data_IF_709347925621
#
_entry.id   IF_709347925621
#
_cell.length_a   1.000
_cell.length_b   1.000
_cell.length_c   1.000
_cell.angle_alpha   90.00
_cell.angle_beta   90.00
_cell.angle_gamma   90.00
#
_symmetry.space_group_name_H-M   'P 1'
#
loop_
_entity.id
_entity.type
_entity.pdbx_description
1 polymer ?
#
# COMPACT_ATOMS: atom_id res chain seq x y z
N UNK A 1 -10.10 -35.03 51.71
CA UNK A 1 -8.90 -34.87 51.45
C UNK A 1 -8.30 -33.40 50.88
N UNK A 2 -8.32 -32.53 51.43
CA UNK A 2 -7.56 -30.87 51.14
C UNK A 2 -6.27 -31.07 50.87
N UNK A 3 -5.83 -29.52 50.50
CA UNK A 3 -3.96 -29.30 50.53
C UNK A 3 -3.30 -29.49 49.18
N UNK A 4 -3.40 -28.75 48.17
CA UNK A 4 -2.24 -27.73 47.97
C UNK A 4 -0.85 -28.09 47.69
N UNK A 5 0.03 -27.11 47.04
CA UNK A 5 0.29 -26.21 46.76
C UNK A 5 1.10 -25.89 45.39
N UNK A 6 0.67 -24.51 45.34
CA UNK A 6 2.08 -23.37 44.37
C UNK A 6 2.40 -23.82 43.16
N UNK A 7 1.99 -23.04 42.00
CA UNK A 7 3.02 -22.57 41.40
C UNK A 7 3.48 -20.99 41.43
N UNK A 8 3.68 -20.11 41.77
CA UNK A 8 3.90 -18.52 41.47
C UNK A 8 5.16 -18.41 40.38
N UNK A 9 4.35 -18.14 39.39
CA UNK A 9 5.22 -16.84 38.61
C UNK A 9 4.66 -15.70 38.25
N UNK A 10 5.02 -14.97 39.37
CA UNK A 10 5.57 -13.52 38.49
C UNK A 10 5.89 -13.27 37.42
N UNK A 11 5.68 -12.57 36.57
CA UNK A 11 6.23 -11.60 35.96
C UNK A 11 5.26 -10.58 35.13
N UNK A 12 5.60 -9.06 35.56
CA UNK A 12 5.60 -7.73 34.86
C UNK A 12 3.79 -7.78 34.12
N UNK A 13 3.01 -7.46 34.88
CA UNK A 13 2.51 -6.18 34.58
C UNK A 13 3.52 -4.83 34.28
N UNK A 14 3.54 -4.72 33.01
CA UNK A 14 4.18 -3.10 32.48
C UNK A 14 3.38 -2.94 31.31
N UNK A 15 3.07 -1.91 31.17
CA UNK A 15 2.29 -1.51 29.56
C UNK A 15 3.41 -1.31 28.82
N UNK A 16 2.69 -2.10 27.69
CA UNK A 16 3.74 -1.90 26.04
C UNK A 16 3.34 -0.32 26.20
N UNK A 17 4.25 0.56 26.50
CA UNK A 17 3.69 2.36 26.16
C UNK A 17 4.18 2.26 25.00
N UNK A 18 2.99 3.48 24.90
CA UNK A 18 3.44 3.94 23.37
C UNK A 18 4.39 3.51 22.69
N UNK A 19 4.47 2.86 21.54
CA UNK A 19 5.32 3.39 20.46
C UNK A 19 5.54 4.88 20.07
N UNK A 20 5.58 5.68 20.61
CA UNK A 20 6.42 6.49 20.54
C UNK A 20 5.70 7.36 19.03
N UNK A 21 5.24 8.30 18.54
CA UNK A 21 4.79 9.04 18.07
C UNK A 21 6.23 9.97 18.30
N UNK A 22 7.56 10.04 17.68
CA UNK A 22 8.61 10.56 17.57
C UNK A 22 8.77 11.43 16.36
N UNK A 23 8.59 13.14 16.05
CA UNK A 23 8.85 13.74 15.28
C UNK A 23 8.90 14.50 13.38
N UNK A 24 7.75 14.63 13.82
CA UNK A 24 7.39 16.06 13.48
C UNK A 24 8.35 16.93 12.48
N UNK A 25 8.97 16.48 11.49
CA UNK A 25 10.18 16.80 11.04
C UNK A 25 9.87 16.23 9.12
N UNK A 26 8.80 15.26 8.79
CA UNK A 26 8.64 15.25 7.55
C UNK A 26 7.27 16.02 7.17
N UNK A 27 7.55 17.42 7.32
CA UNK A 27 6.37 18.37 6.85
C UNK A 27 6.78 18.46 5.53
N UNK A 28 6.66 17.50 4.38
CA UNK A 28 6.95 17.38 2.76
C UNK A 28 6.18 16.07 2.85
N UNK A 29 4.53 15.87 3.00
CA UNK A 29 4.54 14.92 2.41
C UNK A 29 4.04 15.28 0.76
N UNK A 30 5.39 15.25 0.26
CA UNK A 30 5.62 15.63 -1.33
C UNK A 30 6.21 14.70 -2.17
N UNK A 31 5.59 13.09 -1.99
CA UNK A 31 5.74 12.35 -2.95
C UNK A 31 5.26 11.25 -2.65
N UNK A 32 4.29 11.02 -4.03
CA UNK A 32 3.30 9.66 -4.25
C UNK A 32 4.45 8.34 -3.19
N UNK A 33 4.01 7.35 -2.62
CA UNK A 33 4.84 6.74 -1.61
C UNK A 33 4.18 5.39 -2.51
N UNK A 34 5.77 4.42 -2.74
CA UNK A 34 5.31 2.76 -3.69
C UNK A 34 4.57 2.03 -2.56
N UNK A 35 4.05 2.14 -1.65
CA UNK A 35 3.24 1.54 -0.40
C UNK A 35 1.88 2.13 -1.06
N UNK A 36 1.69 3.21 -0.78
CA UNK A 36 0.27 3.95 -1.04
C UNK A 36 -0.08 3.53 -2.58
N UNK A 37 0.93 3.50 -3.60
CA UNK A 37 0.14 3.03 -4.69
C UNK A 37 -0.20 1.03 -4.90
N UNK A 38 0.99 0.94 -4.24
CA UNK A 38 0.24 -0.71 -3.51
C UNK A 38 -0.94 -0.75 -2.94
N UNK A 39 -1.33 -0.16 -2.31
CA UNK A 39 -2.97 0.08 -1.26
C UNK A 39 -3.57 0.42 -2.68
N UNK A 40 -3.00 1.58 -3.30
CA UNK A 40 -4.69 1.49 -4.13
C UNK A 40 -4.96 0.23 -5.51
N UNK A 41 -3.55 -0.45 -5.63
CA UNK A 41 -3.76 -1.53 -6.41
C UNK A 41 -4.85 -2.81 -5.73
N UNK A 42 -4.46 -2.69 -4.57
CA UNK A 42 -4.75 -3.64 -3.62
C UNK A 42 -6.49 -3.45 -3.87
N UNK A 43 -6.92 -2.06 -3.59
CA UNK A 43 -8.19 -1.23 -3.47
C UNK A 43 -8.67 -1.96 -5.01
N UNK A 44 -8.17 -1.64 -5.90
CA UNK A 44 -8.66 -1.30 -6.92
C UNK A 44 -8.92 -2.67 -7.99
N UNK A 45 -8.30 -4.06 -7.36
CA UNK A 45 -8.29 -5.35 -7.98
C UNK A 45 -8.79 -6.57 -6.75
N UNK A 46 -9.81 -5.41 -5.89
CA UNK A 46 -10.90 -5.94 -5.01
C UNK A 46 -9.91 -7.24 -3.79
N UNK A 47 -8.53 -6.88 -3.60
CA UNK A 47 -7.95 -7.71 -2.59
C UNK A 47 -7.61 -9.31 -3.61
N UNK A 48 -7.78 -9.11 -4.88
CA UNK A 48 -6.83 -10.15 -5.78
C UNK A 48 -5.58 -10.38 -5.76
N UNK A 49 -5.00 -9.31 -5.82
CA UNK A 49 -3.52 -8.41 -5.71
C UNK A 49 -3.23 -8.16 -4.23
N UNK A 50 -2.63 -8.24 -3.16
CA UNK A 50 -2.20 -7.52 -1.99
C UNK A 50 -1.29 -6.40 -1.95
N UNK A 51 -1.10 -5.39 -1.20
CA UNK A 51 -0.18 -4.66 -1.25
C UNK A 51 1.16 -4.92 -1.62
N UNK A 52 1.45 -6.02 -0.26
CA UNK A 52 3.04 -6.77 -0.19
C UNK A 52 2.94 -7.20 -1.65
N UNK A 53 1.91 -7.80 -2.25
CA UNK A 53 2.41 -8.58 -3.51
C UNK A 53 2.73 -7.94 -4.51
N UNK A 54 2.03 -6.63 -5.00
CA UNK A 54 1.98 -5.48 -5.93
C UNK A 54 3.52 -4.71 -5.27
N UNK A 55 4.38 -4.76 -4.33
CA UNK A 55 5.52 -4.49 -3.83
C UNK A 55 6.44 -5.45 -3.78
N UNK A 56 6.34 -6.79 -4.38
CA UNK A 56 7.00 -7.40 -4.06
C UNK A 56 7.06 -7.94 -5.72
N UNK A 57 6.10 -7.53 -6.88
CA UNK A 57 6.06 -7.92 -8.10
C UNK A 57 7.20 -7.15 -8.61
N UNK A 58 7.88 -8.68 -9.33
CA UNK A 58 8.79 -8.33 -10.14
C UNK A 58 8.41 -8.63 -11.57
N UNK A 59 7.02 -8.90 -12.02
CA UNK A 59 6.43 -8.63 -12.75
C UNK A 59 4.80 -8.03 -13.24
N UNK A 60 4.63 -7.36 -14.27
CA UNK A 60 3.42 -6.49 -14.37
C UNK A 60 2.28 -6.85 -13.68
N UNK A 61 1.80 -6.55 -13.07
CA UNK A 61 0.74 -6.48 -12.48
C UNK A 61 -0.51 -6.86 -13.43
N UNK A 62 -0.14 -6.77 -14.58
CA UNK A 62 -1.54 -7.40 -15.56
C UNK A 62 -1.11 -9.45 -15.53
N UNK A 63 0.15 -9.46 -15.18
CA UNK A 63 0.56 -10.76 -15.34
C UNK A 63 0.31 -12.02 -14.23
N UNK A 64 0.04 -10.56 -12.88
CA UNK A 64 -0.36 -11.17 -11.64
C UNK A 64 -1.87 -11.01 -11.23
N UNK A 65 -2.55 -11.02 -12.81
CA UNK A 65 -3.75 -11.22 -12.93
C UNK A 65 -5.07 -9.80 -12.75
N UNK A 66 -4.24 -8.94 -13.10
CA UNK A 66 -4.66 -7.24 -12.44
C UNK A 66 -5.44 -6.90 -14.08
N UNK A 67 -7.44 -7.36 -13.80
CA UNK A 67 -7.48 -7.13 -15.02
C UNK A 67 -8.13 -5.87 -15.30
N UNK A 68 -8.63 -5.57 -17.04
CA UNK A 68 -8.99 -4.66 -17.31
C UNK A 68 -9.65 -3.39 -16.54
N UNK A 69 -10.69 -4.21 -16.25
CA UNK A 69 -11.50 -3.67 -15.00
C UNK A 69 -11.22 -3.06 -13.76
N UNK A 70 -10.09 -3.71 -13.23
CA UNK A 70 -9.04 -3.38 -11.79
C UNK A 70 -8.15 -2.31 -12.38
N UNK A 71 -7.56 -1.66 -14.03
CA UNK A 71 -7.16 -0.74 -13.93
C UNK A 71 -7.92 0.43 -14.17
N UNK A 72 -8.75 0.35 -15.08
CA UNK A 72 -10.41 1.34 -14.64
C UNK A 72 -10.36 1.80 -13.23
N UNK A 73 -10.43 0.63 -12.78
CA UNK A 73 -11.10 1.22 -10.74
C UNK A 73 -9.40 1.91 -10.87
N UNK A 74 -8.09 1.29 -10.41
CA UNK A 74 -7.20 1.85 -10.09
C UNK A 74 -6.66 3.47 -10.95
N UNK A 75 -7.08 4.20 -12.13
CA UNK A 75 -7.23 5.05 -12.59
C UNK A 75 -8.21 6.04 -12.05
N UNK A 76 -9.60 5.62 -11.40
CA UNK A 76 -10.67 6.27 -11.34
C UNK A 76 -10.25 6.80 -9.56
N UNK A 77 -9.46 5.63 -9.02
CA UNK A 77 -8.78 6.06 -7.67
C UNK A 77 -7.79 6.92 -7.53
N UNK A 78 -6.88 6.65 -8.76
CA UNK A 78 -5.47 7.76 -8.66
C UNK A 78 -5.90 8.98 -9.13
N UNK A 79 -6.88 9.10 -10.05
CA UNK A 79 -7.72 10.30 -10.59
C UNK A 79 -8.06 11.16 -9.17
N UNK A 80 -9.06 10.34 -8.45
CA UNK A 80 -9.93 11.03 -7.70
C UNK A 80 -9.14 11.15 -6.00
N UNK A 81 -7.73 10.78 -5.67
CA UNK A 81 -7.10 10.55 -4.48
C UNK A 81 -6.00 11.87 -4.99
N UNK A 82 -5.34 12.05 -6.32
CA UNK A 82 -4.29 12.85 -6.25
C UNK A 82 -5.09 13.76 -7.15
N UNK A 83 -6.10 13.86 -7.30
CA UNK A 83 -7.04 15.29 -8.51
C UNK A 83 -6.19 15.28 -10.02
N UNK A 84 -5.23 14.47 -10.25
CA UNK A 84 -4.89 14.66 -11.82
C UNK A 84 -6.04 13.78 -12.85
N UNK A 85 -5.94 14.19 -13.95
CA UNK A 85 -6.64 13.30 -15.34
C UNK A 85 -5.48 12.17 -15.57
N UNK A 86 -5.65 11.17 -15.38
CA UNK A 86 -4.86 10.06 -15.90
C UNK A 86 -4.89 9.56 -17.70
N UNK A 87 -3.56 9.79 -18.20
CA UNK A 87 -3.68 8.94 -19.60
C UNK A 87 -3.99 7.49 -19.85
N UNK A 88 -5.41 7.80 -20.71
CA UNK A 88 -5.49 6.59 -21.03
C UNK A 88 -5.08 6.28 -22.54
N UNK A 89 -3.94 7.05 -22.97
CA UNK A 89 -2.93 6.28 -24.24
C UNK A 89 -2.37 5.20 -24.45
N UNK A 90 -1.60 4.19 -24.71
CA UNK A 90 -0.73 3.52 -24.66
C UNK A 90 0.26 3.75 -23.64
N UNK A 91 0.69 4.60 -23.24
CA UNK A 91 1.82 5.06 -22.47
C UNK A 91 1.26 5.36 -21.42
N UNK A 92 0.29 5.63 -20.75
CA UNK A 92 0.24 5.47 -19.14
C UNK A 92 -0.68 4.50 -18.81
N UNK A 93 -1.20 3.96 -19.92
CA UNK A 93 -1.85 2.59 -19.60
C UNK A 93 -0.73 1.42 -19.26
N UNK A 94 0.39 1.21 -20.09
CA UNK A 94 1.42 0.91 -20.03
C UNK A 94 2.14 1.39 -18.73
N UNK A 95 2.08 2.30 -17.94
CA UNK A 95 2.15 3.20 -16.32
C UNK A 95 1.58 1.82 -15.36
N UNK A 96 0.24 1.30 -15.89
CA UNK A 96 -0.28 0.62 -14.99
C UNK A 96 0.41 -0.83 -15.17
N UNK A 97 0.82 -1.27 -15.49
CA UNK A 97 1.62 -2.48 -15.60
C UNK A 97 3.02 -2.67 -14.22
N UNK A 98 2.94 -1.51 -13.94
CA UNK A 98 4.52 -1.60 -12.77
C UNK A 98 4.15 -0.61 -11.60
N UNK A 99 4.38 -1.05 -9.97
CA UNK A 99 4.43 0.80 -9.69
C UNK A 99 5.24 1.59 -9.95
N UNK A 100 6.44 0.67 -10.13
CA UNK A 100 7.65 1.69 -10.88
C UNK A 100 7.33 2.61 -11.48
N UNK A 101 6.23 2.32 -12.51
CA UNK A 101 6.48 2.95 -14.11
C UNK A 101 4.87 4.05 -13.82
N UNK A 102 4.05 4.01 -12.79
CA UNK A 102 3.09 4.35 -12.12
C UNK A 102 3.60 5.79 -11.64
N UNK A 103 4.54 5.48 -10.54
CA UNK A 103 5.27 6.41 -10.07
C UNK A 103 5.95 7.52 -10.57
N UNK A 104 6.45 6.91 -11.93
CA UNK A 104 7.20 7.70 -12.69
C UNK A 104 6.68 8.74 -13.35
N UNK A 105 5.21 8.22 -13.73
CA UNK A 105 4.37 8.75 -14.49
C UNK A 105 3.71 9.96 -13.60
N UNK A 106 2.89 9.74 -12.64
CA UNK A 106 2.31 10.64 -11.32
C UNK A 106 3.77 11.76 -11.37
N UNK A 107 5.01 11.58 -11.04
CA UNK A 107 6.12 12.23 -10.47
C UNK A 107 6.36 13.19 -12.26
N UNK A 108 5.86 12.74 -13.07
CA UNK A 108 6.76 13.54 -14.49
C UNK A 108 4.92 14.72 -15.00
N UNK A 109 3.86 14.61 -14.53
CA UNK A 109 2.60 15.32 -14.53
C UNK A 109 2.69 16.39 -13.80
N UNK A 110 3.49 16.65 -12.57
CA UNK A 110 3.52 17.33 -11.20
C UNK A 110 5.19 18.44 -11.55
#
# INVERSE_FOLDING_TARGET
MPEETTRTVDDDRTAHDAVTGDGTTARRVTGVTRGRLAEMVASASDGAITAGEALAAEVPLTALGFTSLAQMRLIDAVESEFGIEFDLSSAGIGALDDLDALERHLAGIR
#
